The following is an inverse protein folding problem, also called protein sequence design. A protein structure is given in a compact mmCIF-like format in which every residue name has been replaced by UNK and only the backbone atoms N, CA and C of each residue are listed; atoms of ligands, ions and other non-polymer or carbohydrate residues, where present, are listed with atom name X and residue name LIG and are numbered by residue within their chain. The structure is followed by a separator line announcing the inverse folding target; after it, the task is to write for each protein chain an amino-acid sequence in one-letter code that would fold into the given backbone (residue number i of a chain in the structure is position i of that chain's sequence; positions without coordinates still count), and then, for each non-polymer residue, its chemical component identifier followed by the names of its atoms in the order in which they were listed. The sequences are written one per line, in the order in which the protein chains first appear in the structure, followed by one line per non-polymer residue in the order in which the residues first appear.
data_IF_922491457628
#
_entry.id   IF_922491457628
#
_cell.length_a   1.000
_cell.length_b   1.000
_cell.length_c   1.000
_cell.angle_alpha   90.00
_cell.angle_beta   90.00
_cell.angle_gamma   90.00
#
_symmetry.space_group_name_H-M   'P 1'
#
loop_
_entity.id
_entity.type
_entity.pdbx_description
1 polymer ?
#
# COMPACT_ATOMS: atom_id res chain seq x y z
N UNK A 1 22.51 22.10 24.48
CA UNK A 1 22.43 20.81 24.20
C UNK A 1 22.26 20.35 23.22
N UNK A 2 23.34 19.79 22.93
CA UNK A 2 23.37 18.70 21.30
C UNK A 2 22.85 17.41 21.92
N UNK A 3 21.58 17.69 20.52
CA UNK A 3 21.16 16.27 20.10
C UNK A 3 21.79 15.04 19.27
N UNK A 4 22.37 14.23 20.12
CA UNK A 4 22.91 13.35 19.56
C UNK A 4 22.02 12.73 18.07
N UNK A 5 22.49 12.28 16.73
CA UNK A 5 21.77 11.83 15.88
C UNK A 5 21.43 10.17 16.43
N UNK A 6 20.01 10.01 16.44
CA UNK A 6 19.78 8.90 16.31
C UNK A 6 20.19 8.36 15.12
N UNK A 7 21.36 7.06 15.13
CA UNK A 7 21.50 6.31 14.21
C UNK A 7 20.11 5.90 13.76
N UNK A 8 19.62 5.89 12.60
CA UNK A 8 18.75 4.63 11.78
C UNK A 8 19.37 3.88 11.11
N UNK A 9 19.67 2.88 12.02
CA UNK A 9 20.45 1.50 10.92
C UNK A 9 20.29 1.47 9.61
N UNK A 10 21.05 1.82 8.54
CA UNK A 10 19.96 1.11 7.71
C UNK A 10 19.88 -0.51 7.49
N UNK A 11 18.27 -0.52 7.90
CA UNK A 11 17.69 -1.81 7.53
C UNK A 11 18.09 -2.81 6.43
N UNK A 12 18.55 -4.09 6.69
CA UNK A 12 18.74 -4.84 5.55
C UNK A 12 18.26 -5.94 5.75
N UNK A 13 17.87 -6.19 4.55
CA UNK A 13 16.66 -7.33 3.64
C UNK A 13 17.45 -8.19 3.18
N UNK A 14 17.04 -9.17 3.56
CA UNK A 14 17.14 -10.38 2.62
C UNK A 14 15.91 -10.72 1.50
N UNK A 15 16.43 -11.25 0.85
CA UNK A 15 15.33 -11.57 -0.41
C UNK A 15 15.21 -12.94 -0.75
N UNK A 16 14.15 -13.55 -0.74
CA UNK A 16 13.48 -15.11 -1.11
C UNK A 16 12.75 -15.14 -2.20
N UNK A 17 13.46 -15.40 -3.41
CA UNK A 17 12.41 -16.03 -4.55
C UNK A 17 12.62 -16.79 -5.32
N UNK A 18 12.11 -17.19 -6.27
CA UNK A 18 12.14 -18.15 -7.31
C UNK A 18 12.36 -17.35 -8.63
N UNK A 19 13.16 -18.05 -9.51
CA UNK A 19 13.87 -17.68 -11.11
C UNK A 19 13.16 -18.93 -11.88
N UNK A 20 12.69 -18.48 -13.20
CA UNK A 20 12.86 -19.02 -14.10
C UNK A 20 13.70 -18.46 -15.20
N UNK A 21 14.14 -19.08 -15.84
CA UNK A 21 14.75 -18.45 -17.12
C UNK A 21 15.46 -17.32 -17.34
N UNK A 22 16.54 -16.86 -16.55
CA UNK A 22 17.20 -15.42 -15.50
C UNK A 22 16.12 -14.33 -15.42
N UNK A 23 14.84 -14.81 -15.09
CA UNK A 23 14.11 -14.13 -14.22
C UNK A 23 13.36 -14.37 -13.24
N UNK A 24 12.55 -13.31 -12.50
CA UNK A 24 11.47 -13.83 -11.42
C UNK A 24 10.46 -14.37 -11.81
N UNK A 25 10.10 -15.82 -11.07
CA UNK A 25 8.80 -16.56 -11.42
C UNK A 25 8.66 -17.06 -10.25
N UNK A 26 7.61 -17.13 -9.86
CA UNK A 26 7.37 -17.92 -8.59
C UNK A 26 6.55 -16.63 -7.12
N UNK A 27 6.76 -17.37 -6.23
CA UNK A 27 6.82 -16.83 -5.18
C UNK A 27 8.19 -16.54 -4.63
N UNK A 28 7.30 -14.85 -3.90
CA UNK A 28 8.43 -13.46 -3.38
C UNK A 28 8.34 -13.49 -2.35
N UNK A 29 9.07 -13.18 -1.07
CA UNK A 29 9.01 -12.53 0.14
C UNK A 29 10.29 -12.12 0.74
N UNK A 30 10.20 -10.63 1.02
CA UNK A 30 11.23 -9.90 1.71
C UNK A 30 11.00 -10.08 2.81
N UNK A 31 12.44 -10.45 3.53
CA UNK A 31 12.74 -10.16 5.60
C UNK A 31 13.37 -9.38 5.73
N UNK A 32 13.39 -8.70 6.48
CA UNK A 32 14.13 -7.99 7.67
C UNK A 32 15.28 -9.01 8.33
N UNK A 33 16.57 -8.48 8.45
CA UNK A 33 17.55 -9.28 8.84
C UNK A 33 17.22 -10.41 10.31
N UNK A 34 15.91 -9.50 11.20
CA UNK A 34 15.43 -10.32 12.09
C UNK A 34 14.59 -11.67 11.97
N UNK A 35 14.71 -11.69 10.72
CA UNK A 35 13.72 -13.14 10.01
C UNK A 35 12.10 -12.44 9.52
N UNK A 36 12.07 -11.51 9.91
CA UNK A 36 10.18 -10.35 9.98
C UNK A 36 9.82 -10.52 8.49
N UNK A 37 8.84 -11.17 8.54
CA UNK A 37 8.21 -10.51 6.96
C UNK A 37 8.04 -9.08 6.68
N UNK A 38 8.60 -8.97 5.58
CA UNK A 38 8.24 -7.49 4.74
C UNK A 38 7.59 -6.80 4.24
N UNK A 39 7.64 -8.23 3.31
CA UNK A 39 6.90 -8.52 1.64
C UNK A 39 6.58 -9.63 1.40
N UNK A 40 5.35 -10.28 0.62
CA UNK A 40 5.33 -11.18 0.19
C UNK A 40 4.52 -11.11 -0.98
N UNK A 41 5.00 -12.04 -2.09
CA UNK A 41 4.16 -11.90 -3.47
C UNK A 41 4.45 -12.84 -4.23
N UNK A 42 4.18 -12.64 -5.72
CA UNK A 42 4.16 -13.16 -6.59
C UNK A 42 5.14 -13.17 -7.82
N UNK A 43 5.90 -13.40 -8.77
CA UNK A 43 6.10 -13.05 -10.26
C UNK A 43 5.92 -13.80 -10.99
N UNK A 44 5.32 -13.57 -12.48
CA UNK A 44 5.83 -14.08 -13.39
C UNK A 44 6.20 -13.97 -14.63
N UNK A 45 7.37 -14.26 -15.52
CA UNK A 45 8.31 -13.86 -16.17
C UNK A 45 8.67 -12.18 -15.89
N UNK A 46 9.15 -12.12 -14.65
CA UNK A 46 10.02 -10.91 -14.85
C UNK A 46 8.65 -9.97 -14.00
N UNK A 47 7.54 -10.42 -14.09
CA UNK A 47 5.93 -9.29 -13.99
C UNK A 47 5.80 -9.51 -12.59
N UNK A 48 5.29 -8.54 -11.67
CA UNK A 48 4.67 -8.60 -10.61
C UNK A 48 3.26 -9.25 -10.86
N UNK A 49 2.54 -10.41 -9.94
CA UNK A 49 1.18 -11.28 -10.40
C UNK A 49 0.92 -11.78 -8.65
N UNK A 50 -0.83 -11.34 -8.79
CA UNK A 50 -1.19 -12.07 -7.63
C UNK A 50 -1.46 -11.10 -6.79
N UNK A 51 -1.59 -11.19 -5.11
CA UNK A 51 -1.20 -10.54 -4.49
C UNK A 51 -0.20 -10.02 -3.57
N UNK A 52 0.11 -8.89 -3.57
CA UNK A 52 1.81 -7.89 -2.69
C UNK A 52 0.85 -8.00 -0.97
N UNK A 53 1.67 -8.62 -0.22
CA UNK A 53 0.92 -8.19 0.81
C UNK A 53 2.10 -7.58 1.52
N UNK A 54 2.14 -6.09 2.81
CA UNK A 54 3.24 -5.53 3.06
C UNK A 54 2.87 -5.65 4.66
N UNK A 55 3.89 -5.47 5.39
CA UNK A 55 4.17 -5.29 7.04
C UNK A 55 5.16 -3.85 7.41
N UNK A 56 4.98 -3.33 8.07
CA UNK A 56 5.85 -2.67 8.73
C UNK A 56 6.73 -3.31 9.88
N UNK A 57 7.97 -2.09 10.22
CA UNK A 57 9.16 -2.76 10.80
C UNK A 57 8.76 -3.81 11.92
N UNK A 58 7.29 -3.29 12.65
CA UNK A 58 7.08 -4.23 13.59
C UNK A 58 6.34 -5.46 13.79
N UNK A 59 6.01 -5.39 12.50
CA UNK A 59 5.10 -6.66 11.71
C UNK A 59 3.60 -6.68 11.19
N UNK A 60 3.00 -5.35 11.69
CA UNK A 60 1.97 -5.41 11.56
C UNK A 60 1.60 -4.82 10.16
N UNK A 61 0.13 -5.67 9.51
CA UNK A 61 -0.35 -5.68 7.72
C UNK A 61 -0.26 -4.18 7.44
N UNK A 62 0.05 -3.10 6.71
CA UNK A 62 -0.05 -1.76 6.09
C UNK A 62 -0.98 -1.80 4.77
N UNK A 63 -0.48 -2.92 3.92
CA UNK A 63 -1.02 -3.23 2.71
C UNK A 63 -1.12 -4.37 2.40
N UNK A 64 -2.05 -4.28 0.80
CA UNK A 64 -2.33 -5.50 0.41
C UNK A 64 -2.83 -4.90 -1.00
N UNK A 65 -2.01 -5.20 -2.19
CA UNK A 65 -2.32 -4.82 -3.16
C UNK A 65 -1.91 -5.74 -4.67
N UNK A 66 -3.14 -6.07 -4.74
CA UNK A 66 -3.48 -7.26 -6.24
C UNK A 66 -2.82 -6.87 -7.20
N UNK A 67 -2.32 -7.50 -8.18
CA UNK A 67 -0.86 -7.05 -9.43
C UNK A 67 -1.41 -8.32 -10.40
N UNK A 68 -1.66 -7.43 -11.75
CA UNK A 68 -1.37 -8.34 -12.91
C UNK A 68 -0.62 -7.46 -14.03
N UNK A 69 0.09 -7.97 -14.22
CA UNK A 69 1.17 -7.92 -15.18
C UNK A 69 1.82 -6.22 -14.92
N UNK A 70 2.35 -6.45 -13.72
CA UNK A 70 2.74 -5.33 -12.89
C UNK A 70 2.10 -4.17 -12.39
N UNK A 71 0.48 -4.37 -13.53
CA UNK A 71 -0.67 -3.33 -13.14
C UNK A 71 -0.96 -3.30 -12.11
N UNK A 72 -1.35 -2.60 -10.88
CA UNK A 72 -2.57 -2.62 -9.61
C UNK A 72 -3.63 -3.08 -10.63
N UNK A 73 -4.13 -4.44 -10.14
CA UNK A 73 -5.95 -4.85 -10.93
C UNK A 73 -6.20 -5.87 -9.99
N UNK A 74 -7.61 -5.12 -9.30
CA UNK A 74 -8.79 -5.32 -8.35
C UNK A 74 -8.59 -4.42 -7.05
N UNK A 75 -8.93 -4.84 -6.01
CA UNK A 75 -9.00 -3.90 -5.10
C UNK A 75 -8.09 -3.42 -3.85
N UNK A 76 -7.25 -2.66 -3.81
CA UNK A 76 -6.21 -2.13 -3.24
C UNK A 76 -6.81 -2.03 -1.79
N UNK A 77 -5.81 -2.38 -0.22
CA UNK A 77 -6.49 -2.25 0.61
C UNK A 77 -5.47 -1.21 2.09
N UNK A 78 -5.83 -0.56 2.67
CA UNK A 78 -4.71 -0.06 3.78
C UNK A 78 -5.35 0.12 4.84
N UNK A 79 -4.37 -0.54 5.48
CA UNK A 79 -5.07 -0.53 7.19
C UNK A 79 -4.22 0.63 8.52
N UNK A 80 -4.66 1.12 9.12
CA UNK A 80 -3.86 2.14 10.58
C UNK A 80 -2.68 1.09 11.29
N UNK A 81 -1.69 1.98 11.80
CA UNK A 81 -1.36 0.95 12.69
C UNK A 81 -0.33 1.99 13.93
N UNK A 82 0.14 1.54 14.99
CA UNK A 82 0.44 2.07 15.64
C UNK A 82 1.90 2.29 15.67
N UNK A 83 2.66 2.59 16.50
CA UNK A 83 4.21 2.49 16.41
C UNK A 83 4.71 1.09 16.72
N UNK A 84 5.05 0.42 17.27
CA UNK A 84 5.99 -0.74 17.85
C UNK A 84 4.47 -1.78 17.88
N UNK A 85 3.46 -1.55 17.03
CA UNK A 85 2.27 -2.61 16.69
C UNK A 85 2.56 -3.72 15.83
N UNK A 86 2.41 -4.83 16.27
CA UNK A 86 2.45 -5.88 15.60
C UNK A 86 1.24 -6.54 14.76
N UNK A 87 0.57 -6.05 14.86
CA UNK A 87 -0.60 -6.60 14.40
C UNK A 87 -1.37 -4.69 14.27
N UNK A 88 -1.98 -5.13 12.67
CA UNK A 88 -2.99 -3.66 12.09
C UNK A 88 -4.04 -3.44 12.91
N UNK A 89 -4.24 -2.38 12.91
CA UNK A 89 -5.68 -1.77 13.59
C UNK A 89 -6.61 -2.09 12.36
N UNK A 90 -7.66 -0.99 12.30
CA UNK A 90 -8.46 -0.73 11.11
C UNK A 90 -8.69 -0.66 9.72
N UNK A 91 -9.32 -0.73 9.32
CA UNK A 91 -9.25 -0.78 7.77
C UNK A 91 -9.02 1.28 7.45
N UNK A 92 -8.43 1.44 6.82
CA UNK A 92 -8.34 2.85 6.31
C UNK A 92 -8.66 3.31 5.10
N UNK A 93 -8.75 2.05 4.07
CA UNK A 93 -8.62 2.66 2.97
C UNK A 93 -8.92 1.33 2.33
N UNK A 94 -9.73 1.28 1.41
CA UNK A 94 -9.84 0.31 -0.02
C UNK A 94 -10.35 0.98 -1.02
N UNK A 95 -9.88 0.72 -1.99
CA UNK A 95 -9.37 1.50 -3.33
C UNK A 95 -9.88 0.47 -4.80
N UNK A 96 -10.98 0.26 -5.94
CA UNK A 96 -10.42 -0.36 -6.73
C UNK A 96 -9.99 -0.32 -8.30
N UNK A 97 -8.92 -0.82 -8.64
CA UNK A 97 -7.70 -0.64 -9.51
C UNK A 97 -8.06 -1.61 -10.50
N UNK A 98 -8.22 -0.79 -11.63
CA UNK A 98 -8.10 -1.63 -13.51
C UNK A 98 -7.25 -1.07 -14.26
N UNK A 99 -6.05 -1.76 -14.38
CA UNK A 99 -4.64 -1.10 -15.17
C UNK A 99 -4.42 -0.08 -14.91
N UNK A 100 -3.58 -0.17 -12.88
CA UNK A 100 -3.33 1.16 -12.02
C UNK A 100 -3.91 1.99 -12.50
N UNK A 101 -5.36 2.36 -12.84
CA UNK A 101 -6.04 2.80 -13.31
C UNK A 101 -7.54 3.02 -11.80
N UNK A 102 -7.92 4.06 -11.22
CA UNK A 102 -8.82 3.70 -9.77
C UNK A 102 -10.20 3.67 -11.12
N UNK A 103 -11.00 2.74 -10.60
CA UNK A 103 -12.19 2.51 -11.07
C UNK A 103 -13.37 2.03 -10.33
N UNK A 104 -14.49 3.25 -9.76
CA UNK A 104 -15.37 2.91 -9.14
C UNK A 104 -15.32 3.05 -7.43
N UNK A 105 -15.81 2.78 -7.05
CA UNK A 105 -16.10 3.30 -5.37
C UNK A 105 -14.68 3.35 -4.65
N UNK A 106 -14.02 3.90 -4.41
CA UNK A 106 -12.60 4.01 -3.05
C UNK A 106 -13.48 4.60 -1.73
N UNK A 107 -13.56 3.87 -0.91
CA UNK A 107 -13.92 4.45 0.67
C UNK A 107 -12.43 4.17 1.51
N UNK A 108 -13.11 5.58 2.60
CA UNK A 108 -11.69 5.33 3.58
C UNK A 108 -12.70 5.45 4.73
N UNK A 109 -11.89 5.60 5.84
CA UNK A 109 -12.33 5.41 7.42
C UNK A 109 -11.53 6.25 7.97
N UNK A 110 -12.00 6.79 9.35
CA UNK A 110 -10.98 6.86 10.20
C UNK A 110 -10.41 5.94 11.48
N UNK A 111 -9.49 6.43 12.04
CA UNK A 111 -8.73 5.21 12.74
C UNK A 111 -10.08 4.40 14.05
N UNK A 112 -11.04 5.28 14.55
CA UNK A 112 -12.03 4.95 15.10
C UNK A 112 -13.15 4.04 14.28
N UNK A 113 -12.69 3.83 12.60
CA UNK A 113 -13.58 2.93 11.86
C UNK A 113 -14.89 3.59 11.27
N UNK A 114 -15.22 4.95 11.84
CA UNK A 114 -16.20 5.83 11.30
C UNK A 114 -15.75 6.23 9.75
N UNK A 115 -16.84 6.18 9.27
CA UNK A 115 -16.68 6.74 7.60
C UNK A 115 -15.74 8.30 7.15
N UNK A 116 -14.63 7.86 6.33
CA UNK A 116 -14.31 9.64 6.47
C UNK A 116 -14.69 9.91 4.55
N UNK A 117 -14.49 8.87 3.99
CA UNK A 117 -14.71 9.71 2.51
C UNK A 117 -15.46 8.14 2.17
N UNK A 118 -16.03 8.32 0.43
CA UNK A 118 -16.67 7.98 -0.21
C UNK A 118 -16.72 8.45 -1.75
N UNK A 119 -15.90 8.17 -2.70
CA UNK A 119 -14.80 8.49 -3.66
C UNK A 119 -15.38 7.78 -4.99
N UNK A 120 -16.10 8.43 -6.27
CA UNK A 120 -16.47 8.05 -7.47
C UNK A 120 -15.43 8.08 -8.14
N UNK A 121 -14.34 7.02 -8.87
CA UNK A 121 -13.70 7.04 -9.69
C UNK A 121 -14.13 6.53 -11.42
N UNK A 122 -13.87 7.49 -12.20
CA UNK A 122 -14.01 6.18 -13.54
C UNK A 122 -12.53 6.23 -14.33
N UNK A 123 -12.07 5.35 -14.65
CA UNK A 123 -10.88 5.44 -16.04
C UNK A 123 -9.44 6.40 -15.00
N UNK A 124 -9.78 6.49 -13.72
CA UNK A 124 -8.67 7.38 -13.03
C UNK A 124 -8.98 9.15 -12.98
N UNK A 125 -10.87 9.16 -13.27
CA UNK A 125 -10.90 10.15 -13.42
C UNK A 125 -12.18 10.34 -12.03
N UNK A 126 -11.99 11.52 -11.00
CA UNK A 126 -12.88 11.89 -10.27
C UNK A 126 -13.97 12.39 -10.45
N UNK A 127 -15.15 11.47 -10.30
CA UNK A 127 -16.60 11.82 -10.75
C UNK A 127 -17.22 12.50 -9.54
N UNK A 128 -17.29 12.02 -8.50
CA UNK A 128 -17.93 12.59 -7.02
C UNK A 128 -17.26 12.25 -5.76
N UNK A 129 -17.25 13.14 -4.74
CA UNK A 129 -16.51 12.87 -3.98
C UNK A 129 -18.01 12.70 -2.25
N UNK A 130 -18.11 12.25 -1.36
CA UNK A 130 -18.68 12.67 -0.19
C UNK A 130 -17.75 12.22 0.36
N UNK A 131 -17.18 13.14 2.03
CA UNK A 131 -16.74 12.78 3.01
C UNK A 131 -17.20 13.75 4.22
N UNK A 132 -16.92 13.30 5.18
CA UNK A 132 -18.02 13.31 6.47
C UNK A 132 -16.55 13.64 7.80
N UNK A 133 -17.35 14.35 8.83
CA UNK A 133 -15.97 14.71 9.44
C UNK A 133 -16.13 13.52 10.63
N UNK A 134 -14.87 13.21 11.64
CA UNK A 134 -14.82 12.01 12.61
C UNK A 134 -16.58 11.65 13.65
N UNK A 135 -17.36 12.70 13.18
CA UNK A 135 -18.62 12.23 14.44
C UNK A 135 -19.65 12.19 13.48
N UNK A 136 -19.58 12.42 11.84
CA UNK A 136 -20.24 11.91 10.64
C UNK A 136 -21.18 13.16 10.07
N UNK A 137 -20.60 14.05 10.64
CA UNK A 137 -21.21 15.36 10.02
C UNK A 137 -20.81 15.48 8.29
N UNK A 138 -21.89 15.58 7.53
CA UNK A 138 -20.94 15.49 6.10
C UNK A 138 -20.72 16.86 5.55
N UNK A 139 -19.42 16.62 5.31
CA UNK A 139 -18.10 18.73 4.71
C UNK A 139 -19.19 18.71 2.87
N UNK A 140 -18.69 20.12 3.27
CA UNK A 140 -19.21 20.49 2.14
C UNK A 140 -18.49 20.32 1.26
N UNK A 141 -19.26 19.76 -0.30
CA UNK A 141 -18.84 19.02 -1.55
C UNK A 141 -17.47 19.52 -1.82
N UNK A 142 -17.28 20.85 -2.61
CA UNK A 142 -15.39 21.51 -2.64
C UNK A 142 -14.79 20.55 -1.27
N UNK A 143 -15.10 20.89 -0.78
CA UNK A 143 -14.08 20.51 0.79
C UNK A 143 -13.97 18.84 0.46
N UNK A 144 -14.63 18.34 0.30
CA UNK A 144 -14.58 16.51 -0.06
C UNK A 144 -13.70 16.65 -1.67
N UNK A 145 -14.00 17.09 -2.42
CA UNK A 145 -12.98 17.02 -3.36
C UNK A 145 -11.71 17.58 -3.30
N UNK A 146 -11.49 18.40 -2.44
CA UNK A 146 -10.45 18.69 -2.28
C UNK A 146 -9.27 18.00 -1.13
N UNK A 147 -10.23 16.82 -0.17
CA UNK A 147 -9.70 15.95 0.31
C UNK A 147 -9.66 14.84 -0.57
N UNK A 148 -10.53 14.58 -1.53
CA UNK A 148 -9.99 13.34 -2.39
C UNK A 148 -8.91 13.78 -3.21
N UNK A 149 -8.56 14.41 -3.44
CA UNK A 149 -7.21 15.21 -4.05
C UNK A 149 -5.96 15.02 -3.13
N UNK A 150 -5.62 15.31 -2.30
CA UNK A 150 -5.12 15.18 -0.92
C UNK A 150 -4.90 13.89 -0.99
N UNK A 151 -6.07 13.21 -0.41
CA UNK A 151 -5.77 11.40 -0.61
C UNK A 151 -5.17 11.00 -1.65
N UNK A 152 -5.74 11.39 -2.84
CA UNK A 152 -5.03 10.63 -4.03
C UNK A 152 -3.50 10.90 -3.96
N UNK A 153 -3.06 11.78 -3.90
CA UNK A 153 -1.48 12.60 -3.80
C UNK A 153 -0.69 11.70 -2.57
N UNK A 154 -1.38 11.68 -1.92
CA UNK A 154 -1.23 10.83 -0.21
C UNK A 154 -0.62 9.02 -0.54
N UNK A 155 -1.89 8.65 -1.35
CA UNK A 155 -1.41 7.38 -1.63
C UNK A 155 -0.95 7.27 -2.61
N UNK A 156 -0.46 7.68 -3.76
CA UNK A 156 0.31 7.70 -4.91
C UNK A 156 1.51 7.65 -4.25
N UNK A 157 1.96 8.43 -3.29
CA UNK A 157 3.33 8.84 -2.83
C UNK A 157 3.83 7.24 -1.95
N UNK A 158 2.87 6.54 -0.93
CA UNK A 158 3.09 5.55 -0.29
C UNK A 158 3.02 4.39 -1.23
N UNK A 159 2.21 4.34 -2.12
CA UNK A 159 2.50 3.59 -3.24
C UNK A 159 3.79 3.30 -4.41
N UNK A 160 4.96 4.40 -4.24
CA UNK A 160 5.35 4.28 -5.23
C UNK A 160 6.63 4.34 -4.14
N UNK A 161 6.61 4.42 -2.76
CA UNK A 161 7.25 3.79 -1.69
C UNK A 161 7.76 2.06 -1.75
N UNK A 162 6.48 1.62 -1.16
CA UNK A 162 5.83 0.50 -1.50
C UNK A 162 6.80 -0.50 -2.41
N UNK A 163 6.25 -0.10 -3.83
CA UNK A 163 7.02 -0.19 -5.60
C UNK A 163 8.76 -0.26 -4.92
N UNK A 164 9.44 0.70 -4.70
CA UNK A 164 10.78 0.83 -4.67
C UNK A 164 11.09 0.19 -3.66
N UNK A 165 10.37 -0.70 -3.20
CA UNK A 165 10.84 -1.45 -1.83
C UNK A 165 11.15 -2.69 -2.76
N UNK A 166 10.22 -3.28 -3.24
CA UNK A 166 10.38 -4.29 -4.52
C UNK A 166 11.38 -4.56 -5.82
N UNK A 167 11.05 -3.17 -5.95
CA UNK A 167 12.18 -3.25 -7.25
C UNK A 167 13.77 -2.91 -6.93
N UNK A 168 14.02 -2.55 -5.56
CA UNK A 168 15.34 -2.43 -4.56
C UNK A 168 15.79 -3.97 -4.06
N UNK A 169 15.03 -4.87 -4.16
CA UNK A 169 15.22 -6.12 -3.64
C UNK A 169 14.48 -7.29 -4.51
N UNK A 170 14.84 -7.13 -5.42
CA UNK A 170 14.40 -8.52 -6.57
C UNK A 170 15.08 -9.31 -6.34
N UNK A 171 14.94 -10.73 -6.64
CA UNK A 171 15.37 -12.25 -6.27
C UNK A 171 17.08 -11.97 -7.56
N UNK A 172 18.17 -12.32 -7.12
CA UNK A 172 19.56 -12.22 -8.07
C UNK A 172 19.07 -13.80 -8.58
N UNK A 173 18.88 -13.71 -10.25
CA UNK A 173 18.60 -14.15 -11.30
C UNK A 173 19.58 -15.20 -12.29
N UNK A 174 19.86 -15.86 -12.12
CA UNK A 174 21.33 -16.44 -12.86
C UNK A 174 20.46 -16.75 -14.49
#
# INVERSE_FOLDING_TARGET
MTLAPLAAGAETFDVVGACRGGVPHGAYELHAQDGRLRVVGAFTQGRKTGTFIFWNSSGARVAVIPYQDDDKAGTVALWYTAPGARRELRRKLEAPYVENRLQGIKRSWYPRGTRRAEVRYQRGFLIDATAWEDDGTPRPKPEAEAQAAADEISDKQLFAVLETLIYNHLPHCD
#
